data_IF_353423021872
#
_entry.id   IF_353423021872
#
_cell.length_a   1.000
_cell.length_b   1.000
_cell.length_c   1.000
_cell.angle_alpha   90.00
_cell.angle_beta   90.00
_cell.angle_gamma   90.00
#
_symmetry.space_group_name_H-M   'P 1'
#
loop_
_entity.id
_entity.type
_entity.pdbx_description
1 polymer ?
#
# COMPACT_ATOMS: atom_id res chain seq x y z
N UNK A 1 -7.01 9.87 13.97
CA UNK A 1 -7.08 10.11 12.79
C UNK A 1 -7.82 9.38 11.83
N UNK A 2 -8.76 9.97 10.96
CA UNK A 2 -9.84 9.83 10.06
C UNK A 2 -9.67 9.89 8.49
N UNK A 3 -8.70 8.45 7.88
CA UNK A 3 -8.72 8.08 6.78
C UNK A 3 -9.64 7.18 6.01
N UNK A 4 -10.55 7.67 4.71
CA UNK A 4 -10.82 7.04 3.96
C UNK A 4 -10.32 6.50 2.58
N UNK A 5 -11.17 5.33 1.84
CA UNK A 5 -10.93 5.12 0.04
C UNK A 5 -12.34 5.41 -0.34
N UNK A 6 -11.93 5.95 -1.49
CA UNK A 6 -13.00 5.96 -2.44
C UNK A 6 -12.76 5.11 -3.83
N UNK A 7 -13.43 4.10 -4.41
CA UNK A 7 -12.59 3.36 -5.62
C UNK A 7 -13.11 4.95 -6.89
N UNK A 8 -11.88 4.91 -7.87
CA UNK A 8 -11.34 5.68 -8.88
C UNK A 8 -11.15 5.17 -9.87
N UNK A 9 -11.35 5.02 -10.89
CA UNK A 9 -10.97 4.76 -12.29
C UNK A 9 -9.18 4.34 -12.42
N UNK A 10 -8.69 3.73 -12.97
CA UNK A 10 -7.00 3.45 -12.70
C UNK A 10 -6.74 4.55 -13.57
N UNK A 11 -7.52 4.71 -14.70
CA UNK A 11 -6.86 6.14 -15.50
C UNK A 11 -6.85 7.21 -14.84
N UNK A 12 -7.68 7.57 -13.32
CA UNK A 12 -7.61 8.76 -12.88
C UNK A 12 -6.40 8.88 -12.05
N UNK A 13 -5.29 7.89 -11.97
CA UNK A 13 -4.63 7.99 -10.47
C UNK A 13 -3.30 9.02 -11.00
N UNK A 14 -3.24 9.82 -10.08
CA UNK A 14 -2.39 10.95 -10.34
C UNK A 14 -0.89 10.76 -10.44
N UNK A 15 -0.56 11.67 -11.20
CA UNK A 15 1.16 11.71 -11.82
C UNK A 15 1.93 11.34 -10.78
N UNK A 16 2.62 10.51 -10.50
CA UNK A 16 3.77 10.29 -9.27
C UNK A 16 5.37 9.13 -10.37
N UNK A 17 6.09 9.68 -9.47
CA UNK A 17 7.51 9.42 -10.01
C UNK A 17 7.63 7.78 -9.98
N UNK A 18 6.62 6.98 -8.61
CA UNK A 18 7.18 5.64 -8.66
C UNK A 18 6.40 4.75 -9.18
N UNK A 19 7.16 4.42 -10.23
CA UNK A 19 6.65 3.48 -11.32
C UNK A 19 5.69 2.44 -10.90
N UNK A 20 5.73 1.97 -9.79
CA UNK A 20 4.99 0.91 -9.26
C UNK A 20 3.38 0.84 -8.58
N UNK A 21 2.98 2.41 -9.21
CA UNK A 21 1.58 3.49 -8.61
C UNK A 21 0.93 3.66 -9.94
N UNK A 22 1.50 3.05 -10.76
CA UNK A 22 0.88 4.18 -11.66
C UNK A 22 0.02 2.90 -13.00
N UNK A 23 -0.35 3.67 -13.65
CA UNK A 23 -1.95 2.74 -14.90
C UNK A 23 -0.78 2.04 -15.41
N UNK A 24 0.58 2.28 -15.45
CA UNK A 24 1.47 1.03 -15.93
C UNK A 24 1.62 -0.09 -15.81
N UNK A 25 2.19 0.05 -14.48
CA UNK A 25 2.22 -1.44 -13.91
C UNK A 25 1.17 -2.06 -13.44
N UNK A 26 -0.23 -1.45 -13.06
CA UNK A 26 -1.63 -1.75 -13.20
C UNK A 26 -1.76 -2.68 -14.37
N UNK A 27 -0.99 -2.44 -15.22
CA UNK A 27 -1.80 -3.24 -16.48
C UNK A 27 -0.70 -4.45 -16.69
N UNK A 28 0.59 -4.08 -16.38
CA UNK A 28 1.79 -5.69 -16.26
C UNK A 28 1.46 -6.36 -14.99
N UNK A 29 0.24 -5.88 -14.26
CA UNK A 29 0.10 -6.76 -13.28
C UNK A 29 -1.21 -7.37 -13.58
N UNK A 30 -1.85 -6.90 -14.11
CA UNK A 30 -3.61 -7.25 -15.00
C UNK A 30 -3.02 -8.61 -16.00
N UNK A 31 -2.14 -8.21 -16.38
CA UNK A 31 -1.49 -9.15 -17.74
C UNK A 31 -0.78 -10.89 -17.17
N UNK A 32 -0.79 -10.30 -16.02
CA UNK A 32 0.09 -11.68 -15.37
C UNK A 32 -1.43 -12.00 -13.74
N UNK A 33 -2.67 -11.83 -14.53
CA UNK A 33 -3.93 -12.18 -13.56
C UNK A 33 -4.42 -11.88 -12.24
N UNK A 34 -3.61 -10.64 -12.08
CA UNK A 34 -4.01 -10.04 -10.85
C UNK A 34 -5.03 -8.92 -11.12
N UNK A 35 -5.75 -8.38 -9.97
CA UNK A 35 -6.63 -7.07 -10.13
C UNK A 35 -6.14 -6.06 -9.52
N UNK A 36 -6.33 -4.92 -10.66
CA UNK A 36 -5.78 -3.86 -10.18
C UNK A 36 -6.89 -2.91 -9.77
N UNK A 37 -6.86 -1.96 -8.93
CA UNK A 37 -7.96 -1.41 -7.71
C UNK A 37 -7.25 0.14 -7.89
N UNK A 38 -7.89 1.06 -8.06
CA UNK A 38 -7.09 2.35 -7.52
C UNK A 38 -8.33 2.83 -6.51
N UNK A 39 -7.53 3.60 -5.33
CA UNK A 39 -8.42 4.81 -4.59
C UNK A 39 -7.97 6.09 -4.45
N UNK A 40 -8.88 7.03 -4.50
CA UNK A 40 -9.00 8.36 -3.59
C UNK A 40 -8.60 7.93 -2.10
N UNK A 41 -7.23 8.65 -1.21
CA UNK A 41 -7.23 8.41 0.03
C UNK A 41 -7.64 9.88 0.74
N UNK A 42 -9.11 9.89 1.35
CA UNK A 42 -9.57 10.54 1.64
C UNK A 42 -9.04 11.22 3.79
N UNK A 43 -9.02 12.19 3.88
CA UNK A 43 -8.94 12.88 5.02
C UNK A 43 -7.33 12.90 5.46
N UNK A 44 -6.70 13.58 3.95
CA UNK A 44 -5.02 14.07 3.80
C UNK A 44 -5.46 15.54 3.33
N UNK A 45 -4.84 16.54 3.35
CA UNK A 45 -4.80 17.43 3.00
C UNK A 45 -4.30 18.00 1.85
N UNK A 46 -3.38 16.77 1.19
CA UNK A 46 -3.47 16.92 -0.47
C UNK A 46 -4.58 15.96 -1.02
N UNK A 47 -4.51 15.63 -2.08
CA UNK A 47 -5.11 14.86 -2.67
C UNK A 47 -4.35 13.59 -2.98
N UNK A 48 -4.52 12.75 -3.09
CA UNK A 48 -3.80 11.60 -2.68
C UNK A 48 -4.94 10.20 -3.40
N UNK A 49 -3.77 9.36 -3.73
CA UNK A 49 -4.72 8.39 -4.02
C UNK A 49 -3.86 7.16 -4.11
N UNK A 50 -3.84 5.69 -4.14
CA UNK A 50 -2.99 4.82 -4.27
C UNK A 50 -3.68 3.39 -5.45
N UNK A 51 -2.71 2.70 -5.83
CA UNK A 51 -2.81 1.88 -6.25
C UNK A 51 -2.79 0.44 -5.54
N UNK A 52 -3.53 -0.43 -5.54
CA UNK A 52 -3.82 -1.38 -4.76
C UNK A 52 -4.28 -3.09 -5.76
N UNK A 53 -3.46 -3.97 -5.61
CA UNK A 53 -3.34 -4.90 -6.72
C UNK A 53 -3.68 -6.23 -5.96
N UNK A 54 -4.33 -6.82 -5.83
CA UNK A 54 -5.14 -8.14 -5.43
C UNK A 54 -4.61 -9.39 -6.51
N UNK A 55 -3.99 -10.01 -5.77
CA UNK A 55 -2.97 -11.60 -6.34
C UNK A 55 -4.05 -12.59 -5.75
N UNK A 56 -4.48 -13.29 -6.56
CA UNK A 56 -5.14 -14.48 -6.47
C UNK A 56 -3.83 -15.38 -6.01
N UNK A 57 -4.42 -16.08 -4.51
CA UNK A 57 -3.07 -16.76 -4.10
C UNK A 57 -3.70 -18.83 -3.87
N UNK A 58 -4.66 -18.98 -4.67
CA UNK A 58 -5.31 -20.09 -5.08
C UNK A 58 -6.36 -20.75 -4.06
N UNK A 59 -7.16 -21.47 -3.79
CA UNK A 59 -8.41 -22.04 -3.23
C UNK A 59 -9.36 -20.92 -3.01
N UNK A 60 -9.77 -20.19 -3.82
CA UNK A 60 -10.49 -19.05 -3.71
C UNK A 60 -10.27 -17.52 -2.76
N UNK A 61 -8.91 -17.74 -1.92
CA UNK A 61 -8.09 -16.45 -1.72
C UNK A 61 -7.38 -16.08 -2.06
N UNK A 62 -6.82 -14.68 -1.82
CA UNK A 62 -6.46 -13.76 -2.48
C UNK A 62 -6.03 -12.46 -1.61
N UNK A 63 -5.03 -12.07 -2.23
CA UNK A 63 -4.30 -10.70 -1.22
C UNK A 63 -4.26 -9.75 -2.03
N UNK A 64 -4.35 -8.72 -0.66
CA UNK A 64 -4.64 -6.87 -1.76
C UNK A 64 -2.74 -6.51 -1.38
N UNK A 65 -2.06 -6.20 -2.18
CA UNK A 65 -0.82 -5.59 -2.19
C UNK A 65 -0.70 -3.88 -2.54
N UNK A 66 -0.19 -3.26 -1.91
CA UNK A 66 0.04 -2.01 -2.16
C UNK A 66 1.16 -2.04 -2.35
N UNK A 67 1.93 -1.46 -3.75
CA UNK A 67 3.39 -1.23 -4.58
C UNK A 67 3.90 -0.49 -4.27
N UNK A 68 4.91 0.21 -3.17
CA UNK A 68 5.10 1.48 -2.55
C UNK A 68 4.10 2.53 -2.80
N UNK A 69 3.55 2.18 -1.71
CA UNK A 69 2.21 3.18 -1.38
C UNK A 69 2.03 2.80 0.14
N UNK A 70 0.77 3.87 0.20
CA UNK A 70 0.73 5.04 -0.59
C UNK A 70 1.30 5.94 -0.36
N UNK A 71 1.97 6.92 -1.20
CA UNK A 71 3.05 7.98 -1.73
C UNK A 71 3.11 8.78 -0.31
N UNK A 72 1.96 9.53 0.17
CA UNK A 72 1.79 10.50 1.09
C UNK A 72 2.70 9.70 2.80
N UNK A 73 3.29 10.39 3.53
CA UNK A 73 4.45 10.31 4.48
C UNK A 73 3.68 10.96 6.14
N UNK A 74 3.13 10.08 6.57
CA UNK A 74 2.70 10.80 7.57
C UNK A 74 3.92 10.85 9.33
N UNK A 75 4.13 11.39 10.08
CA UNK A 75 4.89 11.61 10.97
C UNK A 75 4.98 9.96 11.85
N UNK A 76 6.01 10.12 12.05
CA UNK A 76 6.44 8.37 12.49
C UNK A 76 5.70 7.91 13.39
N UNK A 77 5.33 8.48 14.60
CA UNK A 77 4.40 8.20 15.54
C UNK A 77 2.86 7.72 15.20
N UNK A 78 2.39 7.97 13.66
CA UNK A 78 1.26 7.97 13.44
C UNK A 78 1.40 7.12 12.18
N UNK A 79 2.58 6.25 11.61
CA UNK A 79 2.33 5.27 11.25
C UNK A 79 1.59 4.51 11.00
N UNK A 80 1.25 3.57 12.31
CA UNK A 80 0.31 2.45 12.83
C UNK A 80 -0.49 3.05 12.71
N UNK A 81 -1.29 4.21 13.08
CA UNK A 81 -2.56 4.37 12.89
C UNK A 81 -3.20 4.78 11.63
N UNK A 82 -2.35 5.58 11.14
CA UNK A 82 -2.48 5.41 9.62
C UNK A 82 -2.40 4.03 8.82
N UNK A 83 -1.51 3.24 8.93
CA UNK A 83 -2.24 1.91 8.17
C UNK A 83 -3.04 1.16 8.89
N UNK A 84 -3.56 1.33 9.72
CA UNK A 84 -4.40 0.53 10.54
C UNK A 84 -5.81 1.57 10.10
N UNK A 85 -5.71 2.75 9.89
CA UNK A 85 -7.08 3.23 9.25
C UNK A 85 -7.46 3.17 8.11
N UNK A 86 -6.22 3.53 7.18
CA UNK A 86 -6.33 3.20 5.55
C UNK A 86 -6.27 1.14 5.46
N UNK A 87 -6.09 0.59 6.23
CA UNK A 87 -6.41 -1.04 6.30
C UNK A 87 -8.07 -1.29 6.28
N UNK A 88 -8.84 -0.23 7.26
CA UNK A 88 -9.82 -0.77 7.93
C UNK A 88 -10.81 -0.27 6.59
N UNK A 89 -10.46 0.76 5.84
CA UNK A 89 -10.99 1.23 4.78
C UNK A 89 -11.23 1.00 3.73
N UNK A 90 -10.06 0.02 3.32
CA UNK A 90 -9.92 -0.65 2.34
C UNK A 90 -10.34 -1.96 2.77
N UNK A 91 -10.65 -2.55 3.45
CA UNK A 91 -11.09 -4.18 3.54
C UNK A 91 -12.68 -3.99 3.97
N UNK A 92 -13.24 -2.80 3.50
CA UNK A 92 -14.75 -2.52 3.50
C UNK A 92 -15.10 -2.50 1.61
N UNK A 93 -13.73 -2.48 1.19
CA UNK A 93 -14.32 -1.77 -0.15
C UNK A 93 -13.84 -3.29 -0.72
N UNK A 94 -13.03 -4.24 -0.28
CA UNK A 94 -12.48 -5.12 -1.60
C UNK A 94 -13.03 -6.11 -1.17
N UNK A 95 -13.26 -7.90 -1.86
CA UNK A 95 -13.72 -8.65 -1.59
C UNK A 95 -13.38 -9.31 -0.42
N UNK A 96 -14.49 -10.17 0.31
CA UNK A 96 -14.13 -10.86 1.74
C UNK A 96 -12.99 -12.09 1.74
N UNK A 97 -12.46 -12.21 0.06
CA UNK A 97 -12.01 -13.84 0.40
C UNK A 97 -10.72 -12.91 0.22
N UNK A 98 -10.45 -11.53 0.84
CA UNK A 98 -9.34 -11.17 0.49
C UNK A 98 -8.78 -11.68 2.02
N UNK A 99 -7.73 -12.35 2.36
CA UNK A 99 -7.32 -12.92 3.63
C UNK A 99 -6.11 -11.67 4.49
N UNK A 100 -5.02 -11.04 3.61
CA UNK A 100 -4.39 -9.58 4.30
C UNK A 100 -3.97 -8.81 2.95
N UNK A 101 -3.40 -7.37 4.09
CA UNK A 101 -3.26 -6.63 3.27
C UNK A 101 -1.75 -6.61 3.22
N UNK A 102 -0.72 -6.37 2.08
CA UNK A 102 0.73 -6.50 2.23
C UNK A 102 1.19 -4.86 1.71
N UNK A 103 1.42 -4.26 2.61
CA UNK A 103 2.30 -2.67 2.04
C UNK A 103 3.58 -2.91 1.97
N UNK A 104 4.03 -2.65 0.64
CA UNK A 104 5.65 -1.69 0.51
C UNK A 104 5.64 -0.36 0.27
N UNK A 105 5.77 0.20 1.80
CA UNK A 105 6.12 1.02 1.96
C UNK A 105 7.38 1.85 1.07
N UNK A 106 7.34 3.31 0.51
CA UNK A 106 7.92 4.31 0.31
C UNK A 106 8.69 5.18 1.71
N UNK A 107 8.05 4.82 2.50
CA UNK A 107 8.39 5.74 3.72
C UNK A 107 9.47 5.63 4.14
N UNK A 108 10.00 6.75 5.14
CA UNK A 108 11.84 6.33 5.37
C UNK A 108 11.23 6.14 6.84
N UNK A 109 12.10 4.85 7.19
CA UNK A 109 12.04 4.11 7.99
C UNK A 109 12.46 5.09 9.76
N UNK A 110 11.11 4.61 10.64
CA UNK A 110 12.29 5.39 11.75
C UNK A 110 13.76 5.39 12.30
N UNK A 111 14.22 4.27 12.06
CA UNK A 111 15.41 3.68 12.39
C UNK A 111 16.73 3.86 11.12
N UNK A 112 16.19 4.87 10.09
CA UNK A 112 17.36 5.06 8.72
C UNK A 112 18.21 5.86 9.23
N UNK A 113 18.67 6.95 10.25
CA UNK A 113 19.32 7.41 10.54
C UNK A 113 20.40 6.35 11.87
N UNK A 114 20.23 5.72 12.04
CA UNK A 114 20.66 4.67 13.22
C UNK A 114 21.42 3.63 11.88
N UNK A 115 20.84 3.14 10.73
CA UNK A 115 21.28 2.57 9.70
C UNK A 115 22.33 3.16 8.61
N UNK A 116 22.52 4.02 9.00
CA UNK A 116 23.28 4.92 7.83
C UNK A 116 24.35 5.37 8.56
N UNK A 117 24.35 5.41 10.22
CA UNK A 117 25.35 5.61 11.23
C UNK A 117 26.25 4.19 11.22
N UNK A 118 25.59 2.90 10.66
CA UNK A 118 26.40 1.87 10.90
C UNK A 118 27.41 1.66 10.05
N UNK A 119 28.51 0.99 9.71
CA UNK A 119 29.78 0.82 8.63
C UNK A 119 29.02 -0.31 8.14
N UNK A 120 28.05 -1.10 8.31
CA UNK A 120 27.72 -2.35 8.04
C UNK A 120 27.07 -2.05 6.84
N UNK A 121 27.37 -3.13 5.22
CA UNK A 121 26.25 -2.08 4.21
C UNK A 121 25.03 -3.39 3.80
N UNK A 122 25.32 -4.87 4.48
CA UNK A 122 24.83 -5.83 3.89
C UNK A 122 23.07 -5.87 4.60
N UNK A 123 22.43 -4.60 5.17
CA UNK A 123 21.48 -4.45 5.63
C UNK A 123 20.34 -3.96 4.21
N UNK A 124 18.90 -4.58 4.14
CA UNK A 124 18.37 -4.03 3.28
C UNK A 124 18.03 -2.43 3.68
N UNK A 125 17.54 -1.73 2.20
CA UNK A 125 17.13 -0.46 2.39
C UNK A 125 16.04 0.21 3.64
N UNK A 126 16.57 0.68 4.31
CA UNK A 126 16.11 1.35 5.37
C UNK A 126 14.73 1.69 5.13
N UNK A 127 14.70 1.86 3.86
CA UNK A 127 13.49 3.04 3.22
C UNK A 127 12.34 1.60 2.89
N UNK A 128 13.07 0.64 2.46
CA UNK A 128 11.84 -0.59 2.13
C UNK A 128 11.30 -0.97 3.69
N UNK A 129 9.61 -0.83 3.48
CA UNK A 129 9.00 -1.38 5.08
C UNK A 129 7.60 -2.47 4.21
N UNK A 130 7.52 -3.63 5.06
CA UNK A 130 6.74 -3.78 4.54
C UNK A 130 5.76 -4.44 5.68
N UNK A 131 4.04 -4.09 5.64
CA UNK A 131 3.69 -4.58 6.88
C UNK A 131 2.08 -5.13 6.43
N UNK A 132 1.98 -6.46 7.16
CA UNK A 132 1.02 -7.27 6.66
C UNK A 132 -0.36 -7.32 7.95
N UNK A 133 -1.59 -7.23 7.11
CA UNK A 133 -2.43 -6.91 8.39
C UNK A 133 -3.49 -8.36 7.57
N UNK A 134 -3.96 -9.17 8.78
CA UNK A 134 -4.82 -10.22 9.00
C UNK A 134 -6.06 -9.90 9.11
N UNK A 135 -6.87 -10.39 8.08
CA UNK A 135 -8.47 -10.18 8.12
C UNK A 135 -9.21 -11.34 8.40
N UNK A 136 -10.20 -11.25 9.10
CA UNK A 136 -11.51 -12.39 8.97
C UNK A 136 -11.34 -13.95 8.74
N UNK A 137 -9.80 -14.25 9.57
CA UNK A 137 -9.52 -15.65 10.17
C UNK A 137 -9.80 -16.18 11.72
N UNK A 138 -10.55 -14.98 12.72
CA UNK A 138 -11.37 -14.70 13.48
C UNK A 138 -11.68 -16.20 14.16
#
# INVERSE_FOLDING_TARGET
MRLGVTPKKIAKLFPTDIVFQTQYWAQVKANLGWEPCAYDIDGVYSNNDMLVLIKPLGDGISAAYIPQGPEFEPDHEDYGHCLEALSESIAGQIDANVAFIRYDLPWKSPYADMVDNHPRRDFPDARIREMRMNFGTQ
#
